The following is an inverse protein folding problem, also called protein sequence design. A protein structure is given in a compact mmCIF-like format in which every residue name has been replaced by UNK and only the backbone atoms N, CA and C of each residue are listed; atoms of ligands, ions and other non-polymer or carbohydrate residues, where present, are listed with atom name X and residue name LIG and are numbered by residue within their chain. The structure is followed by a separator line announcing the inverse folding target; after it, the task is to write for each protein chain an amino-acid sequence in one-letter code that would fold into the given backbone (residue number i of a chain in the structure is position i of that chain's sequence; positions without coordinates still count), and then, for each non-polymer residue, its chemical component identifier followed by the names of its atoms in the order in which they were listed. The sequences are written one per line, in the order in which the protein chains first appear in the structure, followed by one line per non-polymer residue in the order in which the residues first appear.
data_IF_111572033583
#
_entry.id   IF_111572033583
#
_cell.length_a   1.000
_cell.length_b   1.000
_cell.length_c   1.000
_cell.angle_alpha   90.00
_cell.angle_beta   90.00
_cell.angle_gamma   90.00
#
_symmetry.space_group_name_H-M   'P 1'
#
loop_
_entity.id
_entity.type
_entity.pdbx_description
1 polymer ?
#
# COMPACT_ATOMS: atom_id res chain seq x y z
N UNK A 1 15.31 42.43 -0.77
CA UNK A 1 16.04 40.90 -1.14
C UNK A 1 15.58 39.17 -0.57
N UNK A 2 15.07 40.06 0.98
CA UNK A 2 14.07 39.10 1.40
C UNK A 2 12.88 38.37 1.10
N UNK A 3 11.70 39.22 0.57
CA UNK A 3 11.15 38.58 0.05
C UNK A 3 10.62 38.24 -1.62
N UNK A 4 11.74 38.15 -2.02
CA UNK A 4 12.14 37.50 -3.05
C UNK A 4 12.82 36.13 -3.10
N UNK A 5 13.21 35.82 -1.79
CA UNK A 5 13.84 34.82 -1.50
C UNK A 5 13.01 33.70 -0.91
N UNK A 6 11.74 34.07 -0.12
CA UNK A 6 11.02 33.92 0.29
C UNK A 6 9.84 33.24 -0.45
N UNK A 7 9.54 34.04 -1.65
CA UNK A 7 8.85 33.91 -2.79
C UNK A 7 9.62 32.89 -3.62
N UNK A 8 10.81 32.50 -3.58
CA UNK A 8 11.51 31.91 -4.90
C UNK A 8 11.20 30.48 -3.48
N UNK A 9 11.83 30.35 -2.38
CA UNK A 9 11.49 29.42 -1.48
C UNK A 9 10.09 28.61 -1.40
N UNK A 10 8.73 29.36 -1.19
CA UNK A 10 7.69 28.99 -1.51
C UNK A 10 7.26 28.30 -2.97
N UNK A 11 8.29 28.87 -3.72
CA UNK A 11 7.51 28.22 -5.38
C UNK A 11 8.59 27.34 -5.55
N UNK A 12 9.52 26.94 -4.67
CA UNK A 12 10.24 25.26 -4.76
C UNK A 12 9.82 24.65 -4.21
N UNK A 13 8.90 25.05 -3.28
CA UNK A 13 7.83 23.86 -2.17
C UNK A 13 6.99 23.35 -2.92
N UNK A 14 6.12 23.82 -3.26
CA UNK A 14 5.31 24.02 -4.62
C UNK A 14 5.41 23.10 -5.51
N UNK A 15 6.39 23.49 -5.94
CA UNK A 15 6.97 22.20 -7.44
C UNK A 15 7.31 21.14 -6.59
N UNK A 16 8.16 20.95 -5.71
CA UNK A 16 8.27 19.62 -4.93
C UNK A 16 7.17 18.61 -4.93
N UNK A 17 6.46 19.45 -4.20
CA UNK A 17 4.76 18.80 -3.92
C UNK A 17 4.37 18.30 -4.62
N UNK A 18 4.40 19.16 -6.39
CA UNK A 18 3.48 18.84 -7.57
C UNK A 18 3.98 17.58 -8.00
N UNK A 19 5.58 18.06 -7.91
CA UNK A 19 6.19 16.50 -8.33
C UNK A 19 5.88 14.98 -7.60
N UNK A 20 6.04 15.51 -6.31
CA UNK A 20 5.53 14.16 -5.31
C UNK A 20 4.23 13.65 -6.05
N UNK A 21 3.16 14.63 -5.87
CA UNK A 21 1.64 13.70 -6.56
C UNK A 21 1.74 13.48 -7.82
N UNK A 22 2.39 13.95 -9.09
CA UNK A 22 2.50 13.55 -10.41
C UNK A 22 3.65 11.75 -9.99
N UNK A 23 4.25 11.64 -9.08
CA UNK A 23 5.02 10.33 -8.87
C UNK A 23 4.13 9.73 -8.27
N UNK A 24 3.18 9.67 -7.21
CA UNK A 24 2.46 9.17 -6.32
C UNK A 24 1.03 8.21 -7.15
N UNK A 25 0.37 8.72 -8.56
CA UNK A 25 0.06 8.29 -9.64
C UNK A 25 -0.03 7.04 -9.84
N UNK A 26 1.24 6.91 -10.97
CA UNK A 26 1.85 5.91 -11.30
C UNK A 26 2.48 4.48 -10.20
N UNK A 27 2.82 5.34 -9.21
CA UNK A 27 3.30 4.38 -8.37
C UNK A 27 1.68 3.80 -7.40
N UNK A 28 0.89 4.48 -6.92
CA UNK A 28 -0.74 3.31 -6.44
C UNK A 28 -0.84 2.57 -7.56
N UNK A 29 -0.85 2.74 -8.90
CA UNK A 29 -1.09 2.23 -10.05
C UNK A 29 -0.30 0.77 -9.87
N UNK A 30 0.86 1.14 -9.93
CA UNK A 30 1.83 -0.20 -9.93
C UNK A 30 1.73 -0.88 -8.51
N UNK A 31 1.50 -0.03 -7.45
CA UNK A 31 1.68 -1.19 -6.11
C UNK A 31 0.40 -2.11 -6.24
N UNK A 32 -0.54 -1.55 -6.64
CA UNK A 32 -1.91 -2.97 -6.84
C UNK A 32 -1.86 -3.33 -8.06
N UNK A 33 -1.07 -3.11 -8.98
CA UNK A 33 -1.37 -3.63 -10.35
C UNK A 33 -0.90 -5.05 -10.75
N UNK A 34 -0.26 -5.68 -9.76
CA UNK A 34 -0.31 -7.40 -9.80
C UNK A 34 -1.69 -8.28 -9.66
N UNK A 35 -2.55 -7.45 -8.72
CA UNK A 35 -3.99 -8.12 -8.14
C UNK A 35 -4.62 -8.25 -9.59
N UNK A 36 -4.82 -6.85 -10.61
CA UNK A 36 -5.66 -7.19 -11.76
C UNK A 36 -5.03 -7.75 -12.83
N UNK A 37 -3.35 -8.28 -12.72
CA UNK A 37 -2.74 -8.95 -13.68
C UNK A 37 -2.61 -10.15 -13.41
N UNK A 38 -2.88 -10.41 -12.33
CA UNK A 38 -2.79 -11.90 -11.67
C UNK A 38 -3.35 -12.97 -12.83
N UNK A 39 -4.38 -12.96 -13.38
CA UNK A 39 -4.99 -13.96 -14.08
C UNK A 39 -4.66 -13.95 -15.70
N UNK A 40 -4.35 -12.94 -15.71
CA UNK A 40 -3.60 -12.81 -17.18
C UNK A 40 -1.74 -13.57 -16.79
N UNK A 41 -1.60 -13.08 -15.76
CA UNK A 41 0.17 -13.55 -15.76
C UNK A 41 -0.08 -15.16 -15.18
N UNK A 42 -0.54 -15.74 -14.43
CA UNK A 42 -1.04 -17.38 -14.61
C UNK A 42 -1.53 -17.91 -15.25
N UNK A 43 -2.73 -17.55 -16.38
CA UNK A 43 -2.36 -17.87 -17.75
C UNK A 43 -0.94 -18.09 -18.28
N UNK A 44 -0.31 -17.22 -18.87
CA UNK A 44 0.42 -16.63 -19.15
C UNK A 44 1.77 -18.08 -18.98
N UNK A 45 1.93 -18.14 -18.04
CA UNK A 45 3.07 -18.77 -17.33
C UNK A 45 2.93 -19.90 -16.51
N UNK A 46 1.21 -20.80 -16.88
CA UNK A 46 0.87 -21.49 -16.28
C UNK A 46 0.88 -22.02 -14.56
N UNK A 47 1.02 -20.75 -14.01
CA UNK A 47 0.75 -20.88 -12.53
C UNK A 47 -0.54 -21.83 -11.61
N UNK A 48 -0.17 -22.40 -10.61
CA UNK A 48 -0.82 -22.86 -9.78
C UNK A 48 -1.27 -21.38 -8.71
N UNK A 49 -1.90 -21.32 -7.89
CA UNK A 49 -2.54 -20.31 -7.12
C UNK A 49 -1.46 -20.05 -6.12
N UNK A 50 -0.21 -21.36 -5.28
CA UNK A 50 0.69 -20.71 -4.38
C UNK A 50 1.72 -20.23 -5.58
N UNK A 51 2.06 -20.62 -7.03
CA UNK A 51 3.35 -19.95 -7.61
C UNK A 51 2.81 -18.49 -7.55
N UNK A 52 1.15 -18.10 -8.10
CA UNK A 52 0.82 -16.95 -8.26
C UNK A 52 1.16 -16.15 -7.16
N UNK A 53 0.78 -16.95 -5.62
CA UNK A 53 0.91 -15.74 -4.57
C UNK A 53 2.08 -15.67 -4.34
N UNK A 54 3.58 -16.70 -4.31
CA UNK A 54 4.73 -15.67 -4.57
C UNK A 54 5.28 -14.54 -5.50
N UNK A 55 4.30 -14.39 -6.34
CA UNK A 55 4.83 -13.04 -6.81
C UNK A 55 4.46 -11.60 -5.73
N UNK A 56 3.32 -12.07 -5.15
CA UNK A 56 3.34 -10.80 -4.12
C UNK A 56 4.49 -11.31 -3.03
N UNK A 57 4.97 -12.06 -2.48
CA UNK A 57 6.33 -12.58 -1.80
C UNK A 57 7.08 -11.97 -2.44
N UNK A 58 7.71 -11.93 -3.58
CA UNK A 58 8.36 -11.16 -4.61
C UNK A 58 8.62 -9.90 -4.67
N UNK A 59 7.44 -9.29 -4.96
CA UNK A 59 7.02 -7.47 -4.66
C UNK A 59 7.41 -6.87 -3.39
N UNK A 60 6.84 -7.93 -1.94
CA UNK A 60 6.51 -6.98 -1.13
C UNK A 60 7.88 -7.33 -0.10
N UNK A 61 8.38 -8.17 0.02
CA UNK A 61 9.81 -8.46 0.21
C UNK A 61 11.17 -7.74 -0.10
N UNK A 62 11.06 -7.38 -1.34
CA UNK A 62 12.30 -6.73 -1.96
C UNK A 62 11.90 -5.29 -1.62
N UNK A 63 10.12 -5.02 -1.85
CA UNK A 63 9.92 -3.38 -1.09
C UNK A 63 10.58 -3.45 0.34
N UNK A 64 10.89 -4.12 1.28
CA UNK A 64 11.09 -4.06 2.32
C UNK A 64 13.10 -4.12 2.02
N UNK A 65 13.70 -4.91 1.24
CA UNK A 65 15.14 -4.31 0.61
C UNK A 65 14.76 -2.47 0.61
N UNK A 66 14.25 -2.24 -0.56
CA UNK A 66 13.88 -0.92 -0.91
C UNK A 66 13.86 -0.07 0.06
N UNK A 67 12.77 -0.10 0.75
CA UNK A 67 12.46 1.13 2.17
C UNK A 67 13.91 0.62 2.87
N UNK A 68 14.57 -0.33 3.50
CA UNK A 68 15.82 -0.22 4.16
C UNK A 68 16.82 0.47 3.47
N UNK A 69 16.78 0.00 2.41
CA UNK A 69 17.80 1.36 1.80
C UNK A 69 17.81 2.74 1.35
N UNK A 70 16.44 2.84 1.31
CA UNK A 70 15.55 4.47 1.03
C UNK A 70 16.65 5.23 1.92
N UNK A 71 16.38 5.01 3.09
CA UNK A 71 17.45 5.91 4.08
C UNK A 71 18.92 6.33 3.84
N UNK A 72 19.48 4.90 3.83
CA UNK A 72 20.73 5.28 2.74
C UNK A 72 21.37 6.04 1.77
N UNK A 73 20.35 5.82 0.77
CA UNK A 73 20.17 6.66 -0.19
C UNK A 73 19.92 8.23 -0.15
N UNK A 74 18.88 8.15 0.41
CA UNK A 74 18.34 9.76 1.31
C UNK A 74 19.66 10.90 1.61
N UNK A 75 20.11 10.18 2.52
CA UNK A 75 21.32 10.70 3.75
C UNK A 75 22.45 10.62 2.77
N UNK A 76 23.08 9.57 1.80
CA UNK A 76 24.28 10.03 1.17
C UNK A 76 24.02 11.03 -0.53
N UNK A 77 22.98 10.54 -1.13
CA UNK A 77 22.72 11.01 -2.26
C UNK A 77 21.27 11.80 -2.38
N UNK A 78 20.51 12.38 -1.43
CA UNK A 78 19.47 13.15 -1.34
C UNK A 78 18.19 12.68 -1.83
N UNK A 79 17.09 13.20 -1.73
CA UNK A 79 15.67 12.56 -1.85
C UNK A 79 15.25 12.55 -3.44
N UNK A 80 16.63 13.39 -4.03
CA UNK A 80 16.24 13.39 -6.08
C UNK A 80 16.77 12.30 -6.19
N UNK A 81 17.66 11.53 -5.99
CA UNK A 81 18.10 10.40 -6.31
C UNK A 81 17.55 9.49 -5.51
N UNK A 82 17.09 9.12 -4.55
CA UNK A 82 16.38 8.05 -4.19
C UNK A 82 15.10 7.78 -4.75
N UNK A 83 14.32 8.92 -4.60
CA UNK A 83 13.11 8.91 -5.77
C UNK A 83 13.22 8.53 -7.05
N UNK A 84 13.84 9.51 -7.65
CA UNK A 84 13.96 8.58 -8.96
C UNK A 84 15.13 7.31 -9.72
N UNK A 85 15.82 7.08 -8.75
CA UNK A 85 16.03 5.27 -8.62
C UNK A 85 15.24 4.66 -8.37
N UNK A 86 14.19 4.78 -7.54
CA UNK A 86 13.09 4.24 -6.80
C UNK A 86 11.95 3.77 -8.42
N UNK A 87 11.90 5.44 -8.87
CA UNK A 87 10.70 5.34 -9.99
C UNK A 87 11.42 4.71 -11.37
N UNK A 88 12.35 4.40 -11.72
CA UNK A 88 13.57 3.97 -12.38
C UNK A 88 13.13 2.59 -12.59
N UNK A 89 13.56 2.11 -11.34
CA UNK A 89 13.70 0.71 -11.13
C UNK A 89 11.94 0.04 -11.34
N UNK A 90 10.97 0.81 -10.57
CA UNK A 90 9.17 0.78 -11.30
C UNK A 90 9.12 0.49 -12.35
N UNK A 91 9.79 1.58 -13.46
CA UNK A 91 9.02 1.91 -14.52
C UNK A 91 9.90 0.55 -15.44
N UNK A 92 11.34 -0.04 -15.41
CA UNK A 92 12.00 -1.06 -15.77
C UNK A 92 11.59 -2.24 -15.67
N UNK A 93 10.77 -2.52 -14.44
CA UNK A 93 10.37 -3.65 -13.73
C UNK A 93 8.90 -3.63 -14.83
N UNK A 94 8.09 -2.85 -14.65
CA UNK A 94 6.94 -3.10 -15.01
C UNK A 94 7.00 -2.94 -17.11
N UNK A 95 7.76 -2.03 -17.45
CA UNK A 95 7.88 -1.71 -18.95
C UNK A 95 8.51 -3.35 -19.71
N UNK A 96 9.19 -3.90 -18.65
CA UNK A 96 10.16 -5.55 -19.17
C UNK A 96 9.04 -6.52 -19.26
N UNK A 97 7.83 -6.38 -18.10
CA UNK A 97 7.26 -7.70 -17.87
C UNK A 97 6.44 -7.84 -19.14
N UNK A 98 6.05 -7.58 -20.02
CA UNK A 98 5.33 -8.15 -20.92
C UNK A 98 6.03 -9.12 -21.94
N UNK A 99 7.39 -9.14 -22.14
CA UNK A 99 8.54 -9.01 -23.20
C UNK A 99 9.07 -11.17 -22.44
N UNK A 100 8.71 -10.72 -21.12
CA UNK A 100 9.97 -12.04 -20.36
C UNK A 100 8.81 -13.32 -20.02
N UNK A 101 9.67 -14.39 -19.70
CA UNK A 101 9.13 -15.57 -19.21
C UNK A 101 8.76 -15.54 -17.84
N UNK A 102 8.55 -16.44 -17.15
CA UNK A 102 8.16 -16.33 -15.78
C UNK A 102 9.68 -15.81 -14.90
N UNK A 103 10.30 -16.60 -15.05
CA UNK A 103 11.81 -16.46 -14.28
C UNK A 103 12.34 -15.22 -14.12
N UNK A 104 12.35 -14.26 -15.18
CA UNK A 104 12.55 -13.06 -15.30
C UNK A 104 11.30 -12.11 -15.14
N UNK A 105 10.28 -12.33 -15.36
CA UNK A 105 9.34 -11.87 -14.90
C UNK A 105 8.99 -12.00 -13.15
N UNK A 106 9.66 -12.45 -12.25
CA UNK A 106 9.69 -12.31 -11.10
C UNK A 106 11.02 -11.81 -10.77
N UNK A 107 11.64 -11.57 -11.36
CA UNK A 107 12.90 -10.68 -11.08
C UNK A 107 12.91 -8.81 -12.01
N UNK A 108 11.51 -9.16 -12.79
CA UNK A 108 10.80 -7.86 -12.61
C UNK A 108 9.91 -7.35 -11.71
N UNK A 109 9.33 -8.29 -11.38
CA UNK A 109 8.48 -7.96 -9.78
C UNK A 109 8.99 -7.48 -8.69
N UNK A 110 10.11 -8.14 -8.61
CA UNK A 110 11.08 -7.76 -7.90
C UNK A 110 12.08 -6.68 -7.94
N UNK A 111 12.06 -6.21 -9.12
CA UNK A 111 12.77 -4.53 -9.20
C UNK A 111 11.81 -3.82 -8.74
N UNK A 112 10.52 -3.70 -9.48
CA UNK A 112 9.54 -2.83 -9.17
C UNK A 112 9.23 -2.51 -8.06
N UNK A 113 9.42 -4.07 -7.09
CA UNK A 113 9.16 -4.15 -5.80
C UNK A 113 10.43 -2.90 -4.67
N UNK A 114 11.47 -3.32 -5.03
CA UNK A 114 12.29 -2.58 -4.43
C UNK A 114 12.37 -0.79 -5.00
N UNK A 115 11.98 -0.93 -6.18
CA UNK A 115 11.71 0.85 -6.45
C UNK A 115 10.79 1.22 -5.93
N UNK A 116 9.67 0.63 -5.31
CA UNK A 116 8.88 0.99 -4.39
C UNK A 116 9.09 1.37 -2.59
N UNK A 117 9.33 0.53 -2.99
CA UNK A 117 10.30 0.61 -1.50
C UNK A 117 10.98 1.79 -1.44
N UNK A 118 11.63 2.14 -2.70
CA UNK A 118 12.97 3.60 -2.75
C UNK A 118 12.24 4.60 -2.52
N UNK A 119 11.07 4.70 -3.24
CA UNK A 119 10.54 5.94 -3.86
C UNK A 119 9.29 6.11 -2.78
N UNK A 120 8.60 5.66 -2.33
CA UNK A 120 7.44 5.72 -1.54
C UNK A 120 7.92 6.42 0.16
N UNK A 121 8.55 5.99 0.81
CA UNK A 121 9.41 6.31 1.98
C UNK A 121 10.24 7.82 1.65
N UNK A 122 10.92 7.90 0.59
CA UNK A 122 11.56 9.07 0.26
C UNK A 122 10.77 10.35 -0.25
N UNK A 123 9.52 10.30 -0.99
CA UNK A 123 8.88 10.77 -1.39
C UNK A 123 8.11 11.48 -0.23
N UNK A 124 7.50 10.56 0.33
CA UNK A 124 6.75 11.29 1.75
C UNK A 124 7.38 12.03 2.71
N UNK A 125 8.72 11.27 2.68
CA UNK A 125 9.37 12.23 4.08
C UNK A 125 10.15 13.68 3.47
N UNK A 126 10.67 13.65 1.72
CA UNK A 126 10.17 14.88 1.07
C UNK A 126 9.05 15.90 1.26
N UNK A 127 7.61 15.35 1.25
CA UNK A 127 6.97 16.10 1.38
C UNK A 127 7.15 16.76 2.81
N UNK A 128 7.32 15.71 3.62
CA UNK A 128 7.05 16.03 5.11
C UNK A 128 7.89 17.15 5.50
N UNK A 129 9.04 17.07 4.78
CA UNK A 129 10.08 18.38 4.87
C UNK A 129 9.86 19.14 4.29
N UNK A 130 9.28 19.72 3.30
CA UNK A 130 8.81 20.81 2.49
C UNK A 130 7.62 21.19 2.91
N UNK A 131 7.16 20.77 3.81
CA UNK A 131 5.83 21.73 4.55
C UNK A 131 5.42 21.31 6.12
N UNK A 132 6.69 21.65 7.11
CA UNK A 132 7.09 21.38 8.02
C UNK A 132 5.21 21.96 9.16
N UNK A 133 4.77 23.21 8.43
CA UNK A 133 3.23 23.46 9.12
C UNK A 133 2.14 23.14 8.93
N UNK A 134 1.90 22.62 7.74
CA UNK A 134 1.24 21.18 7.25
C UNK A 134 1.33 20.17 6.96
N UNK A 135 2.16 19.54 7.54
CA UNK A 135 2.76 17.84 7.15
C UNK A 135 1.88 16.53 6.97
N UNK A 136 0.92 16.84 7.68
CA UNK A 136 -0.03 16.23 7.93
C UNK A 136 -0.99 16.39 7.02
N UNK A 137 -1.35 17.59 6.67
CA UNK A 137 -2.15 17.80 5.89
C UNK A 137 -1.68 17.11 4.21
N UNK A 138 -0.38 17.63 3.59
CA UNK A 138 0.65 17.60 2.88
C UNK A 138 0.81 16.00 2.63
N UNK A 139 0.63 15.06 3.24
CA UNK A 139 1.06 13.07 3.47
C UNK A 139 -0.23 12.83 3.13
N UNK A 140 -1.52 13.81 3.74
CA UNK A 140 -2.34 12.81 3.54
C UNK A 140 -2.73 12.90 1.85
N UNK A 141 -2.49 14.41 1.33
CA UNK A 141 -2.76 14.77 -0.01
C UNK A 141 -2.16 14.25 -0.78
N UNK A 142 -0.75 13.57 -0.71
CA UNK A 142 0.05 12.89 -1.52
C UNK A 142 -0.13 11.14 -1.61
N UNK A 143 -0.61 10.74 -0.19
CA UNK A 143 -1.48 9.64 -0.38
C UNK A 143 -2.99 9.57 -0.85
N UNK A 144 -3.49 10.85 -0.93
CA UNK A 144 -4.84 11.06 -1.80
C UNK A 144 -4.46 10.37 -3.04
N UNK A 145 -3.54 11.07 -3.88
CA UNK A 145 -2.69 10.91 -5.21
C UNK A 145 -2.80 9.49 -5.21
N UNK A 146 -1.88 8.67 -4.59
CA UNK A 146 -1.73 7.15 -4.69
C UNK A 146 -2.82 6.42 -4.78
N UNK A 147 -3.96 6.91 -3.86
CA UNK A 147 -5.11 6.40 -3.83
C UNK A 147 -6.22 6.05 -5.06
N UNK A 148 -5.99 7.31 -6.08
CA UNK A 148 -6.43 7.65 -7.12
C UNK A 148 -5.74 6.77 -8.65
N UNK A 149 -4.24 6.50 -8.38
CA UNK A 149 -3.74 5.24 -8.78
C UNK A 149 -4.16 4.04 -8.78
N UNK A 150 -4.29 3.52 -7.52
CA UNK A 150 -5.27 2.56 -7.12
C UNK A 150 -6.25 2.09 -7.67
N UNK A 151 -7.46 2.87 -7.20
CA UNK A 151 -8.69 2.54 -7.74
C UNK A 151 -8.78 2.55 -9.40
N UNK A 152 -7.51 3.17 -9.93
CA UNK A 152 -8.03 3.65 -11.95
C UNK A 152 -6.89 2.39 -12.11
N UNK A 153 -6.32 1.50 -11.41
CA UNK A 153 -5.29 0.46 -12.10
C UNK A 153 -6.28 -0.64 -12.24
N UNK A 154 -7.27 -0.90 -12.11
CA UNK A 154 -7.92 -2.40 -12.24
C UNK A 154 -8.89 -1.67 -13.67
N UNK A 155 -9.69 -0.60 -13.49
CA UNK A 155 -10.27 -0.19 -14.72
C UNK A 155 -9.11 0.03 -16.10
N UNK A 156 -8.22 0.43 -15.53
CA UNK A 156 -7.19 0.38 -16.80
C UNK A 156 -6.38 -0.96 -17.94
N UNK A 157 -6.47 -2.15 -16.65
CA UNK A 157 -5.78 -3.23 -16.87
C UNK A 157 -6.71 -3.61 -17.85
N UNK A 158 -8.63 -3.44 -16.68
CA UNK A 158 -9.49 -4.12 -17.30
C UNK A 158 -9.63 -3.76 -18.91
N UNK A 159 -9.72 -2.35 -19.77
CA UNK A 159 -9.74 -1.56 -20.69
C UNK A 159 -8.82 -1.83 -21.46
N UNK A 160 -7.80 -2.29 -21.17
CA UNK A 160 -6.32 -2.98 -21.41
C UNK A 160 -6.12 -4.57 -22.33
N UNK A 161 -7.43 -5.63 -21.60
CA UNK A 161 -8.10 -7.13 -22.02
C UNK A 161 -9.33 -6.85 -22.91
N UNK A 162 -9.20 -7.42 -24.11
CA UNK A 162 -7.93 -9.07 -24.07
C UNK A 162 -6.96 -8.31 -25.13
N UNK A 163 -5.54 -9.39 -24.94
CA UNK A 163 -4.85 -9.34 -25.83
C UNK A 163 -3.56 -8.13 -25.57
N UNK A 164 -2.87 -8.06 -26.89
CA UNK A 164 -1.65 -6.71 -27.03
C UNK A 164 -1.57 -5.42 -25.93
N UNK A 165 -3.32 -5.11 -26.19
CA UNK A 165 -3.63 -3.84 -24.94
C UNK A 165 -2.80 -3.76 -24.12
N UNK A 166 -2.73 -5.22 -23.02
CA UNK A 166 -1.94 -5.17 -21.78
C UNK A 166 -0.60 -4.80 -21.88
N UNK A 167 0.36 -5.01 -23.12
CA UNK A 167 1.76 -4.59 -23.16
C UNK A 167 1.83 -3.38 -23.49
N UNK A 168 0.76 -2.59 -24.35
CA UNK A 168 0.74 -1.24 -24.28
C UNK A 168 0.74 -0.79 -23.25
N UNK A 169 -0.36 -0.69 -22.31
CA UNK A 169 -0.53 -0.04 -20.88
C UNK A 169 0.35 -0.19 -20.13
N UNK A 170 1.21 -1.83 -19.95
CA UNK A 170 2.47 -1.83 -18.99
C UNK A 170 3.70 -0.52 -19.82
N UNK A 171 3.81 -0.39 -21.20
CA UNK A 171 5.21 0.53 -21.53
C UNK A 171 4.07 1.60 -21.17
N UNK A 172 2.82 2.40 -21.38
CA UNK A 172 2.71 3.51 -21.37
C UNK A 172 2.76 4.05 -19.30
N UNK A 173 2.31 3.06 -18.53
CA UNK A 173 2.79 3.25 -17.52
C UNK A 173 4.52 3.73 -16.94
N UNK A 174 4.84 2.52 -17.81
CA UNK A 174 6.84 2.60 -18.01
C UNK A 174 7.13 4.39 -18.42
N UNK A 175 6.58 4.49 -19.31
CA UNK A 175 6.81 6.00 -19.69
C UNK A 175 6.09 7.08 -19.29
N UNK A 176 5.19 6.68 -18.22
CA UNK A 176 4.70 7.53 -17.28
C UNK A 176 5.70 7.71 -15.82
N UNK A 177 6.61 6.81 -15.78
CA UNK A 177 7.13 6.85 -14.76
C UNK A 177 8.61 7.61 -15.18
N UNK A 178 9.16 7.31 -16.48
CA UNK A 178 10.29 7.95 -17.17
C UNK A 178 9.85 9.77 -17.46
N UNK A 179 8.40 10.28 -17.79
CA UNK A 179 8.26 11.14 -17.94
C UNK A 179 8.25 12.41 -16.35
N UNK A 180 7.79 11.73 -15.55
CA UNK A 180 7.57 12.01 -14.14
C UNK A 180 9.11 12.44 -13.28
N UNK A 181 9.63 11.01 -13.94
CA UNK A 181 11.40 11.32 -13.81
C UNK A 181 12.38 12.63 -14.32
N UNK A 182 11.49 12.46 -15.82
CA UNK A 182 12.45 13.75 -16.64
C UNK A 182 11.80 15.31 -15.97
N UNK A 183 10.74 15.51 -15.35
CA UNK A 183 9.80 16.34 -15.02
C UNK A 183 11.04 16.28 -13.50
N UNK A 184 10.80 15.79 -12.24
CA UNK A 184 11.71 16.06 -11.73
C UNK A 184 13.61 16.19 -11.43
N UNK A 185 14.09 16.07 -12.90
CA UNK A 185 15.08 16.51 -13.42
C UNK A 185 15.15 17.64 -14.07
N UNK A 186 14.22 18.30 -14.65
CA UNK A 186 14.27 19.43 -14.79
C UNK A 186 13.92 20.35 -13.66
N UNK A 187 13.63 20.46 -13.06
CA UNK A 187 13.45 21.37 -11.51
C UNK A 187 14.78 21.41 -11.57
N UNK A 188 14.57 23.07 -11.19
CA UNK A 188 16.39 23.80 -10.49
C UNK A 188 16.60 22.71 -9.53
N UNK A 189 17.81 22.87 -9.40
CA UNK A 189 18.81 21.83 -8.23
C UNK A 189 18.22 22.35 -6.95
N UNK A 190 17.58 21.32 -5.82
CA UNK A 190 17.17 21.89 -4.65
C UNK A 190 18.11 20.66 -3.73
N UNK A 191 18.37 21.35 -2.37
CA UNK A 191 18.59 20.65 -1.65
C UNK A 191 17.83 20.85 -0.42
N UNK A 192 16.92 19.79 0.26
CA UNK A 192 16.12 19.07 1.19
C UNK A 192 17.29 18.61 2.15
N UNK A 193 17.93 19.09 3.29
CA UNK A 193 18.84 18.40 3.95
C UNK A 193 17.56 17.60 5.05
N UNK A 194 17.53 16.40 5.25
CA UNK A 194 17.07 15.18 6.23
C UNK A 194 17.03 16.20 7.67
N UNK A 195 16.38 16.33 8.52
CA UNK A 195 16.32 17.23 9.65
C UNK A 195 17.22 15.80 10.17
N UNK A 196 18.11 16.90 10.64
CA UNK A 196 19.38 15.42 11.56
C UNK A 196 18.52 15.38 12.37
N UNK A 197 18.53 14.00 12.56
CA UNK A 197 17.96 13.25 13.56
C UNK A 197 18.04 11.55 13.83
N UNK A 198 19.32 11.75 13.20
CA UNK A 198 20.04 9.90 13.85
C UNK A 198 20.74 9.65 14.86
N UNK A 199 21.54 10.85 15.62
CA UNK A 199 22.48 10.91 16.56
C UNK A 199 21.90 10.74 17.88
N UNK A 200 21.21 11.76 18.18
CA UNK A 200 20.89 11.59 19.91
C UNK A 200 19.45 11.25 20.07
N UNK A 201 18.79 10.69 19.70
CA UNK A 201 17.25 9.89 19.79
C UNK A 201 17.63 8.39 20.17
N UNK A 202 18.46 7.84 20.10
CA UNK A 202 18.85 6.46 19.14
C UNK A 202 18.64 5.80 20.84
N UNK A 203 19.30 6.54 21.63
CA UNK A 203 18.98 6.21 23.61
C UNK A 203 17.59 5.92 23.83
N UNK A 204 16.99 7.09 23.81
CA UNK A 204 15.32 7.07 23.83
C UNK A 204 14.86 6.35 23.52
N UNK A 205 14.47 6.43 22.24
CA UNK A 205 13.93 5.18 21.36
C UNK A 205 14.33 3.77 21.83
N UNK A 206 15.28 3.44 22.25
CA UNK A 206 15.76 1.94 22.56
C UNK A 206 14.75 1.90 24.27
N UNK A 207 14.93 3.07 24.65
CA UNK A 207 14.36 2.61 26.19
C UNK A 207 12.56 2.30 25.71
N UNK A 208 12.11 3.80 25.06
CA UNK A 208 10.81 3.60 24.71
C UNK A 208 10.18 2.35 24.34
N UNK A 209 10.98 1.79 22.64
CA UNK A 209 10.63 0.25 22.91
C UNK A 209 10.70 -0.91 24.00
N UNK A 210 12.17 -0.63 24.96
CA UNK A 210 11.57 -1.97 25.72
C UNK A 210 10.87 -1.84 27.33
N UNK A 211 10.63 -0.38 27.25
CA UNK A 211 9.26 -0.16 28.40
C UNK A 211 8.04 -0.42 28.01
N UNK A 212 7.62 -0.11 26.59
CA UNK A 212 6.34 -0.80 25.87
C UNK A 212 6.68 -1.82 24.88
N UNK A 213 7.07 -3.21 25.46
CA UNK A 213 7.32 -3.78 23.88
C UNK A 213 5.85 -4.33 24.22
N UNK A 214 4.65 -4.66 24.74
CA UNK A 214 3.70 -5.22 24.42
C UNK A 214 3.02 -4.28 23.65
N UNK A 215 2.76 -3.15 23.78
CA UNK A 215 2.34 -2.20 22.59
C UNK A 215 3.26 -2.36 21.19
N UNK A 216 4.20 -2.72 21.40
CA UNK A 216 5.20 -2.43 19.70
C UNK A 216 5.30 -4.16 19.12
N UNK A 217 4.77 -5.31 19.91
CA UNK A 217 4.30 -6.18 19.37
C UNK A 217 3.11 -6.39 19.32
N UNK A 218 2.12 -5.44 19.40
CA UNK A 218 0.72 -5.35 19.30
C UNK A 218 0.77 -4.56 17.90
N UNK A 219 1.35 -3.49 18.21
CA UNK A 219 0.85 -2.61 16.62
C UNK A 219 1.78 -3.29 15.50
N UNK A 220 3.11 -3.95 15.42
CA UNK A 220 3.66 -4.78 14.59
C UNK A 220 2.92 -6.35 14.34
N UNK A 221 2.36 -6.95 14.90
CA UNK A 221 0.86 -7.19 14.71
C UNK A 221 0.05 -6.42 13.81
N UNK A 222 -0.53 -5.59 14.14
CA UNK A 222 -1.60 -5.03 13.33
C UNK A 222 -1.14 -4.56 12.55
N UNK A 223 -0.31 -4.02 11.93
CA UNK A 223 0.76 -3.62 10.36
C UNK A 223 0.98 -4.78 9.54
N UNK A 224 1.56 -5.72 10.29
CA UNK A 224 1.48 -7.10 9.35
C UNK A 224 0.16 -7.83 8.88
N UNK A 225 -0.88 -7.87 9.79
CA UNK A 225 -2.39 -8.33 9.21
C UNK A 225 -2.76 -7.33 8.49
N UNK A 226 -2.97 -6.02 8.60
CA UNK A 226 -4.02 -5.20 8.20
C UNK A 226 -3.02 -5.02 6.70
N UNK A 227 -1.99 -4.42 6.02
CA UNK A 227 -1.63 -4.43 4.67
C UNK A 227 -1.79 -6.13 4.49
N UNK A 228 -1.51 -6.92 5.17
CA UNK A 228 -1.51 -8.11 4.35
C UNK A 228 -2.92 -8.92 4.18
N UNK A 229 -3.21 -8.28 5.18
CA UNK A 229 -5.07 -8.50 4.34
C UNK A 229 -5.98 -7.82 3.35
N UNK A 230 -5.15 -6.50 3.38
CA UNK A 230 -5.84 -5.35 2.48
C UNK A 230 -5.19 -5.83 1.22
N UNK A 231 -3.85 -6.58 0.72
CA UNK A 231 -3.43 -7.11 -0.40
C UNK A 231 -3.85 -8.33 -0.68
N UNK A 232 -4.09 -9.17 0.25
CA UNK A 232 -4.42 -10.91 -0.20
C UNK A 232 -5.84 -10.68 -0.23
N UNK A 233 -6.61 -9.75 0.01
CA UNK A 233 -7.85 -9.47 -0.37
C UNK A 233 -8.24 -8.97 -1.99
N UNK A 234 -7.64 -7.50 -1.55
CA UNK A 234 -7.44 -6.85 -3.13
C UNK A 234 -6.62 -7.34 -4.29
N UNK A 235 -5.59 -8.24 -3.93
CA UNK A 235 -4.92 -9.23 -4.93
C UNK A 235 -5.63 -10.16 -5.28
N UNK A 236 -5.85 -11.02 -4.69
CA UNK A 236 -6.65 -12.01 -4.88
C UNK A 236 -8.68 -12.10 -5.83
N UNK A 237 -9.21 -10.59 -5.59
CA UNK A 237 -10.17 -10.56 -6.15
C UNK A 237 -11.00 -10.66 -7.12
N UNK A 238 -9.98 -10.47 -8.45
CA UNK A 238 -9.79 -10.41 -10.07
C UNK A 238 -9.88 -11.87 -10.19
N UNK A 239 -8.82 -12.55 -9.28
CA UNK A 239 -8.42 -14.00 -9.92
C UNK A 239 -10.51 -15.21 -9.40
N UNK A 240 -10.35 -14.61 -8.30
CA UNK A 240 -11.96 -15.07 -7.55
C UNK A 240 -13.18 -14.57 -8.49
N UNK A 241 -13.80 -13.54 -9.20
CA UNK A 241 -14.15 -13.14 -10.09
C UNK A 241 -14.22 -13.86 -11.32
N UNK A 242 -13.04 -14.23 -11.88
CA UNK A 242 -12.79 -15.21 -12.88
C UNK A 242 -12.88 -16.35 -13.34
N UNK A 243 -12.79 -16.94 -11.86
CA UNK A 243 -13.70 -18.43 -11.44
C UNK A 243 -15.14 -18.41 -11.97
N UNK A 244 -16.13 -17.19 -11.63
CA UNK A 244 -17.16 -17.20 -11.94
C UNK A 244 -17.66 -17.64 -13.17
N UNK A 245 -19.07 -18.62 -13.52
CA UNK A 245 -19.02 -19.23 -14.91
C UNK A 245 -20.10 -18.02 -15.62
N UNK A 246 -19.76 -17.66 -17.06
CA UNK A 246 -20.07 -16.49 -17.73
C UNK A 246 -19.86 -15.25 -17.40
N UNK A 247 -18.56 -15.10 -16.50
CA UNK A 247 -17.91 -13.85 -16.53
C UNK A 247 -16.72 -13.31 -17.12
N UNK A 248 -17.08 -12.27 -18.56
CA UNK A 248 -15.95 -11.71 -19.07
C UNK A 248 -14.76 -11.33 -17.80
N UNK A 249 -13.78 -11.66 -19.05
CA UNK A 249 -11.97 -11.53 -18.50
C UNK A 249 -12.17 -9.58 -17.58
N UNK A 250 -12.84 -9.09 -18.41
CA UNK A 250 -12.66 -7.47 -18.20
C UNK A 250 -13.81 -6.88 -17.05
N UNK A 251 -14.55 -7.51 -16.82
CA UNK A 251 -15.59 -7.14 -15.23
C UNK A 251 -14.97 -7.83 -14.08
N UNK A 252 -14.52 -9.42 -14.36
CA UNK A 252 -13.64 -9.93 -13.44
C UNK A 252 -12.38 -9.00 -13.23
N UNK A 253 -11.43 -8.54 -13.77
CA UNK A 253 -10.54 -7.52 -13.83
C UNK A 253 -10.80 -6.17 -12.90
N UNK A 254 -12.28 -5.85 -13.38
CA UNK A 254 -12.74 -4.74 -12.81
C UNK A 254 -12.64 -5.12 -11.35
N UNK A 255 -12.91 -5.83 -10.77
CA UNK A 255 -13.60 -5.98 -9.24
C UNK A 255 -13.01 -5.30 -8.30
N UNK A 256 -11.48 -5.51 -8.34
CA UNK A 256 -10.93 -4.68 -7.36
C UNK A 256 -10.79 -3.11 -7.09
N UNK A 257 -11.12 -2.74 -8.17
CA UNK A 257 -11.81 -1.18 -8.41
C UNK A 257 -12.67 -1.19 -7.17
N UNK A 258 -13.82 -1.19 -6.99
CA UNK A 258 -14.45 -1.16 -6.00
C UNK A 258 -14.61 -1.32 -4.36
N UNK A 259 -13.60 -1.86 -3.94
CA UNK A 259 -12.59 -2.48 -2.71
C UNK A 259 -11.92 -1.13 -3.10
N UNK A 260 -10.93 -0.74 -3.50
CA UNK A 260 -9.81 0.28 -3.72
C UNK A 260 -10.62 1.80 -3.53
N UNK A 261 -11.88 1.99 -4.70
CA UNK A 261 -12.63 2.87 -4.76
C UNK A 261 -13.49 2.94 -3.19
N UNK A 262 -13.94 2.17 -2.56
CA UNK A 262 -14.88 2.71 -1.13
C UNK A 262 -13.70 2.22 -0.23
N UNK A 263 -12.45 1.98 -0.10
CA UNK A 263 -11.48 1.79 0.97
C UNK A 263 -11.00 4.06 0.65
N UNK A 264 -11.03 4.56 -0.66
CA UNK A 264 -10.52 5.98 -0.92
C UNK A 264 -11.50 6.28 -0.32
N UNK A 265 -12.95 6.39 -0.49
CA UNK A 265 -14.06 6.83 0.22
C UNK A 265 -14.02 6.93 1.73
N UNK A 266 -14.18 5.49 2.40
CA UNK A 266 -14.10 5.68 3.34
C UNK A 266 -13.18 6.72 4.37
N UNK A 267 -11.53 6.69 3.50
CA UNK A 267 -10.66 7.32 4.12
C UNK A 267 -10.97 8.82 4.08
N UNK A 268 -11.64 9.25 3.50
CA UNK A 268 -12.62 10.07 3.07
C UNK A 268 -13.24 10.87 4.21
N UNK A 269 -14.41 10.06 4.27
CA UNK A 269 -15.14 10.30 5.27
C UNK A 269 -14.70 10.05 6.98
N UNK A 270 -13.93 9.18 6.98
CA UNK A 270 -13.20 9.11 8.26
C UNK A 270 -13.17 9.85 9.32
N UNK A 271 -12.27 11.15 9.14
CA UNK A 271 -12.11 12.58 9.32
C UNK A 271 -13.34 13.00 10.50
N UNK A 272 -14.60 13.04 9.27
CA UNK A 272 -16.45 12.94 10.34
C UNK A 272 -16.95 11.96 11.06
N UNK A 273 -16.49 11.22 10.61
CA UNK A 273 -16.99 10.14 11.70
C UNK A 273 -16.09 10.24 13.06
N UNK A 274 -15.12 10.12 12.74
CA UNK A 274 -14.31 10.51 14.10
C UNK A 274 -14.37 12.01 15.16
N UNK A 275 -15.03 12.42 14.21
CA UNK A 275 -15.40 14.08 15.44
C UNK A 275 -16.48 13.66 16.29
N UNK A 276 -16.97 12.13 16.33
CA UNK A 276 -18.02 11.86 17.00
C UNK A 276 -18.21 10.31 18.08
N UNK A 277 -17.26 9.68 16.80
CA UNK A 277 -17.04 8.64 17.65
C UNK A 277 -15.32 8.27 17.72
N UNK A 278 -14.94 7.69 18.85
CA UNK A 278 -13.66 7.15 19.24
C UNK A 278 -12.95 6.22 18.08
N UNK A 279 -11.69 6.66 17.76
CA UNK A 279 -11.02 5.45 17.14
C UNK A 279 -10.84 4.28 16.94
N UNK A 280 -10.87 3.71 18.43
CA UNK A 280 -10.50 2.15 18.21
C UNK A 280 -12.22 1.18 18.26
N UNK A 281 -12.86 2.15 18.16
CA UNK A 281 -14.24 2.28 17.94
C UNK A 281 -15.09 2.04 16.36
N UNK A 282 -14.17 2.98 15.83
CA UNK A 282 -14.24 3.33 14.46
C UNK A 282 -13.56 2.15 13.72
N UNK A 283 -12.20 1.29 14.15
CA UNK A 283 -11.88 0.65 13.90
C UNK A 283 -12.43 -0.72 14.32
N UNK A 284 -13.19 -1.15 15.25
CA UNK A 284 -13.60 -2.05 15.73
C UNK A 284 -14.91 -2.24 14.22
N UNK A 285 -15.64 -1.25 14.63
CA UNK A 285 -16.95 -1.31 13.44
C UNK A 285 -16.91 -1.60 11.84
N UNK A 286 -15.21 -0.88 11.99
CA UNK A 286 -14.70 -1.01 10.20
C UNK A 286 -14.52 -2.48 10.24
N UNK A 287 -13.64 -2.98 11.15
CA UNK A 287 -13.20 -4.60 11.15
C UNK A 287 -14.43 -5.69 11.25
N UNK A 288 -15.45 -5.19 11.28
CA UNK A 288 -16.83 -6.04 11.35
C UNK A 288 -17.42 -6.06 10.09
N UNK A 289 -17.59 -4.97 9.51
CA UNK A 289 -17.91 -4.55 8.26
C UNK A 289 -16.65 -5.20 7.02
N UNK A 290 -15.25 -4.53 7.25
CA UNK A 290 -14.74 -5.90 6.78
C UNK A 290 -14.91 -7.40 6.45
N UNK A 291 -14.88 -8.21 7.76
CA UNK A 291 -14.91 -9.52 7.70
C UNK A 291 -16.50 -10.02 7.51
N UNK A 292 -17.58 -8.94 7.19
CA UNK A 292 -18.95 -9.54 6.70
C UNK A 292 -18.80 -9.16 4.95
N UNK A 293 -18.09 -8.28 4.86
CA UNK A 293 -17.62 -8.04 2.78
C UNK A 293 -16.67 -9.41 2.77
N UNK A 294 -15.66 -9.76 3.17
CA UNK A 294 -15.13 -10.89 3.13
C UNK A 294 -15.37 -11.92 2.95
N UNK A 295 -16.55 -12.15 4.07
CA UNK A 295 -17.15 -13.52 4.16
C UNK A 295 -18.55 -13.78 2.96
N UNK A 296 -19.36 -12.61 2.86
CA UNK A 296 -19.85 -12.60 1.77
C UNK A 296 -19.76 -12.69 0.46
N UNK A 297 -18.26 -12.38 0.07
CA UNK A 297 -17.55 -12.56 -1.06
C UNK A 297 -17.30 -14.00 -1.54
N UNK A 298 -16.99 -14.71 -0.23
CA UNK A 298 -16.59 -16.45 -0.54
C UNK A 298 -17.89 -16.90 -0.87
N UNK A 299 -19.31 -16.81 -0.36
CA UNK A 299 -20.53 -16.75 -0.66
C UNK A 299 -21.06 -16.57 -2.18
N UNK A 300 -20.41 -15.70 -3.05
CA UNK A 300 -20.96 -15.03 -4.27
C UNK A 300 -20.56 -15.78 -5.00
N UNK A 301 -21.91 -16.25 -6.08
CA UNK A 301 -21.57 -17.05 -7.59
C UNK A 301 -22.23 -16.05 -8.73
N UNK A 302 -22.11 -14.36 -7.91
CA UNK A 302 -22.11 -13.11 -9.02
C UNK A 302 -21.16 -12.37 -8.97
N UNK A 303 -21.08 -11.96 -10.33
CA UNK A 303 -20.34 -10.89 -10.19
C UNK A 303 -20.54 -9.55 -9.63
N UNK A 304 -21.47 -8.94 -9.35
CA UNK A 304 -22.31 -7.93 -8.49
C UNK A 304 -22.67 -8.50 -7.23
N UNK A 305 -22.35 -9.36 -6.36
CA UNK A 305 -22.19 -10.23 -5.09
C UNK A 305 -20.52 -9.48 -4.76
N UNK A 306 -19.71 -10.13 -5.68
CA UNK A 306 -18.35 -9.76 -5.76
C UNK A 306 -18.12 -8.49 -5.58
N UNK A 307 -18.76 -7.48 -6.57
CA UNK A 307 -17.90 -6.21 -6.92
C UNK A 307 -18.76 -5.60 -5.29
N UNK A 308 -20.08 -5.79 -4.38
CA UNK A 308 -20.75 -5.37 -3.28
C UNK A 308 -20.19 -5.69 -2.14
N UNK A 309 -19.52 -6.43 -2.26
CA UNK A 309 -18.83 -7.64 -1.43
C UNK A 309 -17.47 -6.88 -0.80
N UNK A 310 -16.47 -6.71 -2.03
CA UNK A 310 -15.31 -6.23 -2.67
C UNK A 310 -15.82 -4.49 -2.16
N UNK A 311 -16.89 -3.98 -1.80
CA UNK A 311 -16.80 -2.37 -1.50
C UNK A 311 -16.97 -2.18 -0.28
N UNK A 312 -18.18 -3.10 0.49
CA UNK A 312 -18.03 -3.35 1.82
C UNK A 312 -16.70 -3.79 2.53
N UNK A 313 -16.13 -4.28 2.39
CA UNK A 313 -14.95 -4.69 2.81
C UNK A 313 -13.68 -3.81 2.81
N UNK A 314 -13.57 -3.12 1.60
CA UNK A 314 -12.84 -1.69 1.36
C UNK A 314 -13.48 -0.72 2.03
N UNK A 315 -14.83 -0.13 2.35
CA UNK A 315 -15.06 0.44 2.93
C UNK A 315 -14.92 0.01 5.00
N UNK A 316 -14.78 -0.64 5.25
CA UNK A 316 -14.69 -1.66 6.26
C UNK A 316 -12.78 -0.94 6.99
N UNK A 317 -12.16 -1.39 5.92
CA UNK A 317 -10.68 -1.37 6.20
C UNK A 317 -10.21 0.18 6.26
N UNK A 318 -11.15 1.10 5.48
CA UNK A 318 -11.07 2.52 5.04
C UNK A 318 -10.15 3.14 6.60
N UNK A 319 -10.95 2.91 7.39
CA UNK A 319 -10.23 4.11 8.60
C UNK A 319 -9.17 3.15 9.44
N UNK A 320 -8.94 1.97 9.27
CA UNK A 320 -8.10 0.97 10.42
C UNK A 320 -6.69 1.41 10.24
N UNK A 321 -5.88 1.49 9.15
CA UNK A 321 -4.93 1.87 8.90
C UNK A 321 -4.07 3.23 9.57
N UNK A 322 -5.29 4.11 9.18
CA UNK A 322 -5.00 5.88 9.67
C UNK A 322 -5.05 5.65 11.40
N UNK A 323 -6.04 4.90 11.68
CA UNK A 323 -6.26 4.80 13.42
C UNK A 323 -5.03 3.91 13.85
N UNK A 324 -4.20 3.12 13.16
CA UNK A 324 -3.19 2.25 13.68
C UNK A 324 -2.10 3.02 14.02
N UNK A 325 -2.05 3.97 12.89
CA UNK A 325 -0.70 4.96 12.81
C UNK A 325 -1.39 5.79 13.62
N UNK A 326 -2.07 6.01 13.73
CA UNK A 326 -2.36 7.46 14.93
C UNK A 326 -2.18 6.71 16.69
N UNK A 327 -2.40 5.35 16.74
CA UNK A 327 -2.31 4.25 17.95
C UNK A 327 -0.82 4.44 18.00
N UNK A 328 0.32 4.30 17.11
CA UNK A 328 1.60 4.20 17.09
C UNK A 328 2.35 5.69 17.36
N UNK A 329 1.71 6.97 17.11
CA UNK A 329 1.65 8.25 17.67
C UNK A 329 1.72 8.07 18.83
N UNK A 330 0.44 8.05 19.29
CA UNK A 330 0.01 8.09 20.83
C UNK A 330 0.53 7.40 22.26
N UNK A 331 1.56 6.30 21.41
CA UNK A 331 2.11 5.02 22.33
C UNK A 331 3.08 5.12 22.53
N UNK A 332 4.01 6.03 21.46
CA UNK A 332 5.48 5.97 21.50
C UNK A 332 6.32 7.03 21.44
N UNK A 333 5.03 8.74 20.99
CA UNK A 333 5.51 10.17 20.92
C UNK A 333 6.59 9.92 20.12
N UNK A 334 7.38 10.89 20.45
CA UNK A 334 8.61 11.25 19.67
C UNK A 334 9.77 10.20 19.56
N UNK A 335 9.43 9.15 19.72
CA UNK A 335 10.14 7.39 19.39
C UNK A 335 9.08 7.16 18.00
N UNK A 336 7.79 7.91 17.73
CA UNK A 336 7.38 7.26 16.81
C UNK A 336 7.89 7.18 15.40
N UNK A 337 8.51 7.88 14.95
CA UNK A 337 9.07 8.05 13.53
C UNK A 337 10.59 6.35 13.32
N UNK A 338 11.17 6.09 14.59
CA UNK A 338 12.11 5.23 14.24
C UNK A 338 11.26 3.85 14.72
N UNK A 339 10.13 3.60 15.40
CA UNK A 339 9.55 2.59 15.50
C UNK A 339 8.80 2.38 14.34
N UNK A 340 7.90 3.07 13.89
CA UNK A 340 7.65 3.90 12.45
C UNK A 340 8.13 2.48 11.39
N UNK A 341 9.41 2.72 10.96
CA UNK A 341 9.98 2.07 10.20
C UNK A 341 9.91 0.66 10.59
N UNK A 342 10.20 0.32 11.34
CA UNK A 342 9.93 -1.10 12.00
C UNK A 342 8.11 -2.04 11.79
N UNK A 343 7.52 -0.61 11.75
CA UNK A 343 5.63 -1.31 11.26
C UNK A 343 5.85 -1.31 9.99
N UNK A 344 6.60 -0.16 9.50
CA UNK A 344 6.47 -0.79 7.73
C UNK A 344 6.90 -2.16 7.33
N UNK A 345 7.83 -2.14 7.70
CA UNK A 345 8.99 -3.23 8.06
C UNK A 345 7.64 -4.49 7.92
N UNK A 346 7.47 -4.73 9.16
CA UNK A 346 6.23 -5.70 9.32
C UNK A 346 5.04 -5.73 8.47
N UNK A 347 4.74 -4.48 7.97
CA UNK A 347 3.41 -4.08 6.91
C UNK A 347 3.33 -5.46 5.89
N UNK A 348 5.05 -4.78 5.20
CA UNK A 348 5.47 -5.32 4.05
C UNK A 348 5.45 -6.98 4.33
N UNK A 349 6.02 -7.40 5.34
CA UNK A 349 6.12 -8.69 5.47
C UNK A 349 4.47 -9.55 5.46
N UNK A 350 3.58 -8.70 5.91
CA UNK A 350 2.43 -9.01 6.16
C UNK A 350 1.82 -9.16 4.49
N UNK A 351 2.01 -8.27 3.49
CA UNK A 351 2.15 -7.74 2.03
C UNK A 351 2.35 -9.24 1.25
N UNK A 352 3.57 -9.75 1.84
CA UNK A 352 4.65 -11.14 1.24
C UNK A 352 3.83 -12.28 1.69
N UNK A 353 3.17 -12.07 3.09
CA UNK A 353 3.03 -13.51 3.63
C UNK A 353 1.53 -13.87 3.06
N UNK A 354 0.52 -12.81 3.58
CA UNK A 354 -1.02 -13.18 3.32
C UNK A 354 -1.13 -13.23 2.01
N UNK A 355 -0.72 -12.87 0.79
CA UNK A 355 -1.60 -13.05 -0.11
C UNK A 355 -0.78 -14.51 -0.57
N UNK A 356 0.32 -14.85 -0.13
CA UNK A 356 1.17 -15.75 -0.60
C UNK A 356 0.73 -17.37 0.18
N UNK A 357 -0.08 -17.00 1.30
CA UNK A 357 -1.09 -18.22 1.77
C UNK A 357 -2.20 -17.87 1.38
N UNK A 358 -3.09 -17.31 0.78
CA UNK A 358 -3.87 -17.25 -0.26
C UNK A 358 -3.93 -18.40 -1.35
N UNK A 359 -2.63 -18.13 -1.67
CA UNK A 359 -1.99 -19.49 -2.95
C UNK A 359 -2.04 -20.77 -2.73
N UNK A 360 -1.55 -20.40 -1.47
CA UNK A 360 -1.46 -21.87 -0.65
C UNK A 360 -1.87 -22.61 -0.61
N UNK A 361 -2.91 -22.02 0.62
CA UNK A 361 -4.16 -22.92 0.60
C UNK A 361 -5.11 -23.20 -0.47
N UNK A 362 -5.01 -21.95 -1.76
CA UNK A 362 -6.32 -22.79 -3.11
C UNK A 362 -5.91 -23.61 -3.45
N UNK A 363 -3.97 -23.74 -3.83
CA UNK A 363 -3.80 -25.18 -3.84
C UNK A 363 -3.79 -26.06 -3.29
N UNK A 364 -4.08 -26.43 -2.13
CA UNK A 364 -3.80 -27.04 -1.43
C UNK A 364 -5.05 -27.61 -1.48
N UNK A 365 -6.32 -27.37 -1.43
CA UNK A 365 -7.20 -27.50 -1.38
C UNK A 365 -8.21 -27.61 -2.64
N UNK A 366 -7.26 -26.76 -3.69
CA UNK A 366 -7.96 -27.04 -4.69
C UNK A 366 -8.82 -26.00 -5.48
N UNK A 367 -9.14 -24.75 -4.17
CA UNK A 367 -10.53 -24.26 -4.41
C UNK A 367 -9.99 -22.67 -3.68
N UNK A 368 -10.15 -21.70 -4.87
CA UNK A 368 -9.70 -20.05 -4.27
C UNK A 368 -10.57 -19.68 -3.15
N UNK A 369 -11.85 -20.27 -3.13
CA UNK A 369 -12.31 -19.89 -1.11
C UNK A 369 -11.51 -19.94 -0.03
N UNK A 370 -11.23 -21.07 -0.34
CA UNK A 370 -10.73 -21.88 0.88
C UNK A 370 -9.40 -20.62 1.14
N UNK A 371 -8.66 -20.32 0.16
CA UNK A 371 -7.76 -19.39 0.22
C UNK A 371 -8.05 -17.79 0.76
N UNK A 372 -8.98 -17.53 0.24
CA UNK A 372 -9.65 -16.22 0.61
C UNK A 372 -10.26 -16.05 2.13
N UNK A 373 -10.74 -17.34 2.93
CA UNK A 373 -11.09 -17.56 4.07
C UNK A 373 -9.42 -16.94 5.19
N UNK A 374 -7.83 -16.97 4.29
CA UNK A 374 -7.02 -16.83 4.98
C UNK A 374 -7.03 -14.66 5.33
N UNK A 375 -7.36 -14.24 4.31
CA UNK A 375 -7.56 -12.24 4.86
C UNK A 375 -8.62 -12.38 5.96
N UNK A 376 -9.85 -13.54 5.73
CA UNK A 376 -10.78 -13.18 6.43
C UNK A 376 -10.45 -13.35 8.33
N UNK A 377 -9.89 -14.67 7.90
CA UNK A 377 -9.04 -15.21 9.42
C UNK A 377 -8.60 -14.43 9.95
N UNK A 378 -7.68 -13.45 9.29
CA UNK A 378 -6.64 -12.23 9.16
C UNK A 378 -7.38 -11.46 10.15
N UNK A 379 -8.38 -10.91 9.28
CA UNK A 379 -9.07 -9.45 10.00
C UNK A 379 -10.17 -10.03 10.99
N UNK A 380 -10.46 -11.17 11.35
CA UNK A 380 -11.29 -10.96 12.47
C UNK A 380 -9.97 -11.44 14.10
N UNK A 381 -8.76 -11.88 13.76
CA UNK A 381 -7.62 -11.89 14.53
C UNK A 381 -7.37 -10.60 14.96
N UNK A 382 -7.25 -9.63 13.92
CA UNK A 382 -7.18 -8.19 13.74
C UNK A 382 -8.28 -7.68 15.16
N UNK A 383 -9.61 -8.03 14.76
CA UNK A 383 -10.74 -7.41 15.64
C UNK A 383 -10.00 -8.18 17.01
N UNK A 384 -10.14 -9.35 17.07
CA UNK A 384 -9.85 -9.55 18.30
C UNK A 384 -8.71 -8.81 19.35
N UNK A 385 -7.46 -8.90 18.79
CA UNK A 385 -6.69 -7.64 18.74
C UNK A 385 -7.15 -6.28 19.50
N UNK A 386 -8.17 -5.77 18.65
CA UNK A 386 -8.59 -4.16 18.74
C UNK A 386 -9.52 -4.44 20.13
N UNK A 387 -10.04 -5.68 20.54
CA UNK A 387 -11.01 -6.00 21.22
C UNK A 387 -9.97 -5.95 22.97
N UNK A 388 -9.88 -6.92 22.73
CA UNK A 388 -8.85 -7.23 24.11
C UNK A 388 -8.13 -5.91 24.54
N UNK A 389 -7.09 -5.32 24.03
CA UNK A 389 -6.07 -4.76 24.45
C UNK A 389 -6.76 -3.23 24.89
N UNK A 390 -8.17 -2.89 23.80
CA UNK A 390 -8.33 -1.21 24.62
C UNK A 390 -9.51 -1.54 25.32
N UNK A 391 -10.20 -3.13 26.10
CA UNK A 391 -11.19 -3.02 27.24
C UNK A 391 -10.83 -2.22 28.33
N UNK A 392 -9.80 -2.69 28.61
CA UNK A 392 -9.13 -2.26 29.96
C UNK A 392 -9.01 -0.62 30.27
N UNK A 393 -8.61 0.24 28.39
CA UNK A 393 -8.47 1.65 29.38
C UNK A 393 -9.97 1.85 29.64
N UNK A 394 -11.32 1.85 28.85
CA UNK A 394 -12.96 1.87 29.34
C UNK A 394 -12.90 1.84 31.06
N UNK A 395 -12.59 0.64 31.52
CA UNK A 395 -12.55 0.19 32.96
C UNK A 395 -12.11 1.52 34.01
N UNK A 396 -10.92 1.32 33.51
CA UNK A 396 -9.89 2.70 33.81
C UNK A 396 -10.06 4.16 33.99
N UNK A 397 -11.13 4.36 33.38
CA UNK A 397 -11.83 5.74 33.15
C UNK A 397 -13.07 6.26 33.72
N UNK A 398 -13.60 5.17 34.22
CA UNK A 398 -14.68 4.71 35.39
C UNK A 398 -14.75 4.89 36.79
#
# INVERSE_FOLDING_TARGET
MEISAERQAARSSRALTAAAHAAFVPIGIVTVLLGPLLPALSARWSLDYAQAGSLFTAQYLTSTLGVAASGFLVSRWGFRFAINAGLLAMGLGVGVLPWVGHFLGVACIACYGVGMGLAVPAANLLVAEVNPTRRSAALNLVNFSWSVGAVACPFLVAAASPGYHTTFLLEAIACGFLLVIAGIVALPSWVVEPAGGAGSDGVSAGAAMQSNRAALLLLAALFFIYVGVENAFGGWTASYAKTLPGVPAAWAVMTPSFFYFALLFGRWAAPIVLRRVGEVTVARWGLLLACAGMATLIFSHKIAGVAASAAVAGLGLAAVYPITISLLSHEFGAAATRVGSIMFTMANLGGASLPWLVGFFSTRFADLRVGLAVPLAAALLMFGLYWTRWRTTLIAAT
#
